data_IF_598989944823
#
_entry.id   IF_598989944823
#
_cell.length_a   1.000
_cell.length_b   1.000
_cell.length_c   1.000
_cell.angle_alpha   90.00
_cell.angle_beta   90.00
_cell.angle_gamma   90.00
#
_symmetry.space_group_name_H-M   'P 1'
#
loop_
_entity.id
_entity.type
_entity.pdbx_description
1 polymer ?
#
# COMPACT_ATOMS: atom_id res chain seq x y z
N UNK A 1 36.36 13.62 -20.54
CA UNK A 1 34.96 13.44 -21.22
C UNK A 1 34.57 12.19 -21.17
N UNK A 2 33.40 12.56 -20.09
CA UNK A 2 32.24 11.43 -19.98
C UNK A 2 31.57 10.99 -20.95
N UNK A 3 31.41 9.71 -21.12
CA UNK A 3 30.47 8.92 -22.66
C UNK A 3 28.90 9.34 -21.50
N UNK A 4 28.38 10.12 -22.19
CA UNK A 4 27.13 9.86 -22.01
C UNK A 4 26.39 9.01 -22.71
N UNK A 5 26.16 7.78 -21.59
CA UNK A 5 25.35 6.83 -22.13
C UNK A 5 24.03 6.88 -23.01
N UNK A 6 23.71 6.77 -24.00
CA UNK A 6 22.43 7.00 -24.79
C UNK A 6 21.07 6.42 -24.27
N UNK A 7 21.44 6.17 -23.10
CA UNK A 7 20.21 6.03 -21.99
C UNK A 7 19.39 7.16 -21.77
N UNK A 8 20.06 8.01 -21.88
CA UNK A 8 19.25 9.70 -20.83
C UNK A 8 18.40 10.43 -22.37
N UNK A 9 18.50 9.65 -23.37
CA UNK A 9 17.59 10.31 -24.84
C UNK A 9 16.19 10.03 -24.35
N UNK A 10 15.69 8.82 -23.62
CA UNK A 10 14.56 8.24 -23.50
C UNK A 10 13.64 9.29 -23.35
N UNK A 11 12.39 9.48 -24.26
CA UNK A 11 11.36 10.15 -23.83
C UNK A 11 10.19 9.21 -24.33
N UNK A 12 8.83 10.37 -23.71
CA UNK A 12 7.66 9.67 -24.08
C UNK A 12 6.79 9.67 -22.33
N UNK A 13 5.92 8.91 -22.18
CA UNK A 13 5.48 8.68 -20.90
C UNK A 13 5.17 7.57 -20.32
N UNK A 14 5.06 7.53 -19.29
CA UNK A 14 5.21 6.43 -17.63
C UNK A 14 3.85 6.75 -16.96
N UNK A 15 2.98 5.68 -17.40
CA UNK A 15 1.32 6.03 -16.56
C UNK A 15 1.86 5.07 -15.46
N UNK A 16 1.78 5.36 -14.34
CA UNK A 16 1.46 4.55 -12.99
C UNK A 16 0.61 4.76 -12.05
N UNK A 17 -0.70 3.73 -11.87
CA UNK A 17 -1.37 3.69 -10.97
C UNK A 17 -1.13 3.18 -9.78
N UNK A 18 -1.27 3.74 -8.01
CA UNK A 18 -0.91 3.28 -6.96
C UNK A 18 -1.65 4.19 -5.65
N UNK A 19 -2.02 3.06 -4.68
CA UNK A 19 -2.74 4.29 -3.70
C UNK A 19 -1.87 5.34 -3.23
N UNK A 20 -2.47 6.31 -2.51
CA UNK A 20 -1.75 7.45 -1.67
C UNK A 20 -0.22 6.64 -1.06
N UNK A 21 -1.05 6.20 -0.13
CA UNK A 21 -0.13 5.50 0.89
C UNK A 21 1.37 4.89 0.05
N UNK A 22 1.07 3.77 -0.64
CA UNK A 22 1.97 2.98 -1.60
C UNK A 22 3.08 4.36 -2.06
N UNK A 23 2.28 5.80 -2.95
CA UNK A 23 2.93 6.68 -3.76
C UNK A 23 4.17 7.30 -2.29
N UNK A 24 3.25 7.55 -1.48
CA UNK A 24 4.39 8.27 -0.32
C UNK A 24 5.27 7.19 0.57
N UNK A 25 4.95 6.03 0.86
CA UNK A 25 5.61 5.10 1.92
C UNK A 25 6.75 3.98 0.58
N UNK A 26 6.65 3.78 -0.73
CA UNK A 26 7.19 3.24 -1.16
C UNK A 26 7.81 3.60 -2.15
N UNK A 27 6.92 4.27 -3.35
CA UNK A 27 7.07 4.80 -4.52
C UNK A 27 8.34 5.93 -5.02
N UNK A 28 7.86 6.65 -4.13
CA UNK A 28 8.59 8.50 -4.01
C UNK A 28 10.11 8.12 -4.40
N UNK A 29 10.92 7.47 -3.79
CA UNK A 29 12.51 7.15 -3.86
C UNK A 29 12.98 6.65 -5.40
N UNK A 30 12.08 5.77 -5.75
CA UNK A 30 11.98 5.36 -7.14
C UNK A 30 11.56 6.47 -8.19
N UNK A 31 10.94 6.86 -7.95
CA UNK A 31 10.33 8.31 -9.12
C UNK A 31 11.02 9.30 -9.15
N UNK A 32 11.64 9.58 -7.90
CA UNK A 32 12.91 10.83 -7.72
C UNK A 32 14.10 9.97 -8.80
N UNK A 33 14.30 9.01 -8.80
CA UNK A 33 15.39 8.46 -8.93
C UNK A 33 15.28 8.24 -10.54
N UNK A 34 14.25 7.68 -10.86
CA UNK A 34 13.83 7.58 -11.95
C UNK A 34 13.37 8.80 -13.12
N UNK A 35 12.81 9.70 -12.52
CA UNK A 35 13.00 11.43 -13.33
C UNK A 35 14.11 11.80 -12.63
N UNK A 36 15.51 11.48 -11.97
CA UNK A 36 16.46 12.27 -12.48
C UNK A 36 17.45 11.54 -13.27
N UNK A 37 17.01 10.17 -13.35
CA UNK A 37 17.97 9.62 -14.88
C UNK A 37 17.26 10.11 -15.94
N UNK A 38 15.77 9.90 -16.36
CA UNK A 38 15.50 9.98 -17.23
C UNK A 38 14.52 11.11 -16.95
N UNK A 39 14.83 12.88 -17.71
CA UNK A 39 14.40 14.03 -16.89
C UNK A 39 13.26 14.08 -18.13
N UNK A 40 13.55 13.94 -19.81
CA UNK A 40 12.64 14.44 -20.29
C UNK A 40 11.33 13.06 -20.54
N UNK A 41 11.39 12.32 -19.84
CA UNK A 41 10.08 11.20 -19.79
C UNK A 41 9.28 11.76 -18.84
N UNK A 42 7.93 12.28 -19.59
CA UNK A 42 6.59 12.62 -18.63
C UNK A 42 6.08 11.57 -17.43
N UNK A 43 6.31 11.74 -16.74
CA UNK A 43 5.54 10.68 -15.62
C UNK A 43 4.13 11.32 -15.24
N UNK A 44 3.27 9.84 -15.11
CA UNK A 44 1.49 10.42 -14.90
C UNK A 44 1.59 9.83 -13.56
N UNK A 45 1.30 9.87 -12.92
CA UNK A 45 0.89 9.31 -11.18
C UNK A 45 -0.70 9.39 -11.25
N UNK A 46 -1.34 8.05 -11.39
CA UNK A 46 -2.83 7.97 -10.88
C UNK A 46 -3.08 7.47 -9.37
N UNK A 47 -3.91 8.32 -8.31
CA UNK A 47 -4.30 7.64 -7.42
C UNK A 47 -5.38 7.14 -7.46
N UNK A 48 -5.36 6.23 -6.81
CA UNK A 48 -6.54 4.90 -6.42
C UNK A 48 -6.61 4.20 -5.48
N UNK A 49 -7.46 3.26 -5.02
CA UNK A 49 -7.31 1.87 -4.38
C UNK A 49 -6.74 1.28 -4.85
N UNK A 50 -6.40 -0.01 -3.63
CA UNK A 50 -5.35 -1.00 -4.87
C UNK A 50 -6.56 -1.65 -5.78
N UNK A 51 -7.86 -2.03 -5.39
CA UNK A 51 -8.79 -2.39 -6.85
C UNK A 51 -9.12 -1.83 -7.86
N UNK A 52 -9.01 -0.07 -7.69
CA UNK A 52 -9.46 0.77 -8.53
C UNK A 52 -7.94 0.64 -9.66
N UNK A 53 -7.12 0.42 -8.78
CA UNK A 53 -5.60 0.68 -9.69
C UNK A 53 -5.68 -0.77 -10.87
N UNK A 54 -6.86 -1.74 -10.27
CA UNK A 54 -5.89 -3.04 -11.40
C UNK A 54 -7.42 -2.85 -12.24
N UNK A 55 -8.29 -2.11 -12.27
CA UNK A 55 -9.28 -1.49 -13.24
C UNK A 55 -8.80 -0.87 -14.02
N UNK A 56 -7.91 0.02 -13.16
CA UNK A 56 -7.23 1.32 -14.13
C UNK A 56 -6.09 0.50 -14.84
N UNK A 57 -5.42 -0.54 -15.13
CA UNK A 57 -4.48 -1.31 -15.83
C UNK A 57 -5.65 -1.96 -16.66
N UNK A 58 -6.17 -2.77 -16.17
CA UNK A 58 -7.34 -3.66 -17.33
C UNK A 58 -8.06 -2.72 -18.22
N UNK A 59 -8.37 -1.51 -18.19
CA UNK A 59 -8.44 -0.56 -18.84
C UNK A 59 -7.68 0.25 -20.11
N UNK A 60 -6.63 0.09 -19.89
CA UNK A 60 -5.37 0.49 -20.44
C UNK A 60 -4.66 1.46 -19.95
N UNK A 61 -5.03 2.29 -19.09
CA UNK A 61 -5.40 4.02 -18.22
C UNK A 61 -4.37 4.04 -17.90
N UNK A 62 -3.42 2.68 -17.33
CA UNK A 62 -2.27 3.00 -16.54
C UNK A 62 -0.73 2.00 -17.54
N UNK A 63 0.36 2.09 -17.04
CA UNK A 63 1.37 0.83 -18.20
C UNK A 63 1.42 0.28 -16.79
N UNK A 64 1.38 0.37 -15.58
CA UNK A 64 1.90 -0.37 -14.69
C UNK A 64 1.12 -0.16 -12.99
N UNK A 65 0.89 -0.74 -12.35
CA UNK A 65 0.30 -0.69 -10.79
C UNK A 65 1.06 -0.88 -9.79
N UNK A 66 1.11 -0.45 -8.83
CA UNK A 66 1.99 -0.99 -7.82
C UNK A 66 0.67 -1.31 -7.06
N UNK A 67 0.32 -2.15 -6.08
CA UNK A 67 -0.41 -2.92 -5.15
C UNK A 67 -0.62 -3.40 -3.90
N UNK A 68 -1.61 -3.65 -3.37
CA UNK A 68 -1.76 -4.64 -2.30
C UNK A 68 -2.20 -5.52 -2.63
N UNK A 69 -1.54 -6.91 -2.02
CA UNK A 69 -2.15 -7.99 -1.93
C UNK A 69 -2.17 -9.08 -1.37
N UNK A 70 -3.53 -9.69 -1.20
CA UNK A 70 -4.19 -10.32 -2.18
C UNK A 70 -5.22 -9.24 -2.25
N UNK A 71 -5.69 -9.50 -3.94
CA UNK A 71 -6.49 -8.47 -4.10
C UNK A 71 -7.13 -9.42 -5.57
N UNK A 72 -8.23 -9.06 -5.21
CA UNK A 72 -9.15 -9.73 -5.81
C UNK A 72 -9.73 -9.67 -7.45
N UNK A 73 -9.02 -8.30 -7.99
CA UNK A 73 -9.00 -8.00 -9.28
C UNK A 73 -7.79 -8.45 -10.01
N UNK A 74 -6.92 -8.68 -9.30
CA UNK A 74 -5.79 -9.10 -10.02
C UNK A 74 -5.76 -10.42 -10.69
N UNK A 75 -6.10 -10.61 -11.67
CA UNK A 75 -6.31 -11.80 -12.71
C UNK A 75 -5.44 -12.54 -13.12
N UNK A 76 -5.62 -13.53 -13.98
CA UNK A 76 -4.49 -14.26 -14.75
C UNK A 76 -3.97 -13.75 -15.90
N UNK A 77 -4.64 -12.97 -16.57
CA UNK A 77 -3.80 -12.35 -17.52
C UNK A 77 -2.76 -10.77 -16.69
N UNK A 78 -2.95 -10.95 -15.92
CA UNK A 78 -1.81 -9.59 -15.25
C UNK A 78 -0.06 -10.22 -14.55
N UNK A 79 0.70 -10.12 -15.54
CA UNK A 79 1.97 -10.48 -14.66
C UNK A 79 2.42 -9.54 -13.37
N UNK A 80 2.61 -10.33 -12.76
CA UNK A 80 3.07 -9.55 -10.91
C UNK A 80 4.38 -10.18 -10.49
N UNK A 81 4.94 -9.09 -10.05
CA UNK A 81 6.04 -9.15 -9.20
C UNK A 81 6.04 -9.18 -8.01
N UNK A 82 6.23 -9.87 -6.93
CA UNK A 82 6.61 -9.20 -5.59
C UNK A 82 7.78 -8.22 -5.48
N UNK A 83 7.36 -7.02 -4.69
CA UNK A 83 8.41 -6.19 -4.51
C UNK A 83 8.28 -6.05 -2.80
N UNK A 84 7.66 -6.20 -2.35
CA UNK A 84 8.05 -6.13 -0.84
C UNK A 84 7.10 -7.13 0.06
N UNK A 85 7.13 -7.93 1.17
CA UNK A 85 5.86 -8.27 2.39
C UNK A 85 5.93 -6.95 3.39
N UNK A 86 5.19 -7.16 3.61
CA UNK A 86 4.13 -6.22 4.76
C UNK A 86 3.52 -6.56 5.86
N UNK A 87 3.47 -6.33 6.91
CA UNK A 87 2.33 -6.64 7.57
C UNK A 87 1.40 -5.40 8.37
N UNK A 88 0.30 -5.80 8.08
CA UNK A 88 -0.50 -4.99 8.65
C UNK A 88 -0.98 -4.70 10.36
N UNK A 89 -0.95 -3.81 10.85
CA UNK A 89 -0.31 -3.59 12.30
C UNK A 89 -1.58 -2.57 13.05
N UNK A 90 -1.95 -3.21 14.08
CA UNK A 90 -2.68 -2.14 15.26
C UNK A 90 -2.35 -1.54 15.88
N UNK A 91 -2.60 -0.35 15.54
CA UNK A 91 -1.91 1.58 16.47
C UNK A 91 -2.71 1.88 17.12
N UNK A 92 -2.52 2.47 18.41
CA UNK A 92 -3.53 3.04 19.30
C UNK A 92 -2.24 4.37 20.35
N UNK A 93 -3.03 5.28 20.64
CA UNK A 93 -2.27 5.97 21.70
C UNK A 93 -2.71 5.76 23.05
N UNK A 94 -1.74 5.05 23.33
CA UNK A 94 -1.98 4.48 24.80
C UNK A 94 -2.30 5.24 25.96
N UNK A 95 -1.85 6.51 25.81
CA UNK A 95 -2.89 7.84 26.70
C UNK A 95 -4.23 7.84 27.13
N UNK A 96 -4.86 7.38 26.03
CA UNK A 96 -6.28 7.21 25.88
C UNK A 96 -6.92 5.99 25.96
N UNK A 97 -6.57 4.61 26.13
CA UNK A 97 -6.82 3.39 25.99
C UNK A 97 -5.92 2.40 26.75
N UNK A 98 -6.29 1.98 27.96
CA UNK A 98 -5.68 1.01 28.54
C UNK A 98 -5.40 -0.84 28.03
N UNK A 99 -5.18 -0.44 26.24
CA UNK A 99 -5.06 -1.84 25.92
C UNK A 99 -3.75 -2.52 26.15
N UNK A 100 -3.70 -3.95 26.31
CA UNK A 100 -2.94 -4.44 26.38
C UNK A 100 -1.22 -4.50 24.96
N UNK A 101 -0.76 -3.91 25.26
CA UNK A 101 0.06 -3.51 23.74
C UNK A 101 1.36 -5.14 23.24
N UNK A 102 1.24 -5.77 24.19
CA UNK A 102 2.15 -7.51 24.35
C UNK A 102 0.65 -8.56 24.22
N UNK A 103 0.46 -9.65 23.38
CA UNK A 103 -0.13 -10.73 23.42
C UNK A 103 -1.41 -9.97 22.98
N UNK A 104 -1.87 -9.25 22.63
CA UNK A 104 -3.15 -8.38 22.33
C UNK A 104 -3.90 -9.53 21.85
N UNK A 105 -5.39 -9.91 22.17
CA UNK A 105 -6.25 -10.91 21.59
C UNK A 105 -6.93 -9.97 20.83
N UNK A 106 -6.97 -10.43 19.43
CA UNK A 106 -8.40 -9.82 18.76
C UNK A 106 -9.30 -9.39 19.03
N UNK A 107 -9.77 -10.03 19.51
CA UNK A 107 -11.57 -9.80 20.17
C UNK A 107 -10.92 -8.74 21.30
N UNK A 108 -10.11 -8.63 22.33
CA UNK A 108 -9.58 -7.17 22.91
C UNK A 108 -9.96 -6.38 21.86
N UNK A 109 -9.49 -6.08 20.73
CA UNK A 109 -9.87 -4.73 20.04
C UNK A 109 -10.95 -4.38 19.67
N UNK A 110 -11.68 -5.35 19.76
CA UNK A 110 -13.47 -5.07 19.54
C UNK A 110 -14.19 -4.12 20.65
N UNK A 111 -13.44 -4.21 22.34
CA UNK A 111 -13.82 -3.54 23.08
C UNK A 111 -13.76 -1.98 23.12
N UNK A 112 -12.66 -1.38 21.56
CA UNK A 112 -12.38 -0.13 21.34
C UNK A 112 -12.72 0.73 20.23
N UNK A 113 -12.73 1.43 20.00
CA UNK A 113 -13.32 1.95 18.58
C UNK A 113 -12.38 1.68 17.93
N UNK A 114 -12.57 1.11 16.57
CA UNK A 114 -11.52 0.99 15.11
C UNK A 114 -11.79 1.71 13.86
N UNK A 115 -10.59 2.36 13.96
CA UNK A 115 -10.68 3.01 12.40
C UNK A 115 -9.91 2.31 11.24
N UNK A 116 -10.95 2.15 10.23
CA UNK A 116 -10.56 1.32 8.72
C UNK A 116 -10.65 2.35 7.69
N UNK A 117 -9.56 1.55 6.73
CA UNK A 117 -10.31 1.95 5.62
C UNK A 117 -11.78 1.77 4.57
N UNK A 118 -12.19 2.32 3.35
CA UNK A 118 -13.18 2.18 3.36
C UNK A 118 -14.04 0.79 3.13
N UNK A 119 -14.96 0.15 3.10
CA UNK A 119 -15.37 -1.60 2.51
C UNK A 119 -14.68 -1.76 1.09
N UNK A 120 -14.30 -0.90 0.11
CA UNK A 120 -13.65 -0.40 -0.87
C UNK A 120 -12.49 -0.98 -0.87
N UNK A 121 -11.70 -1.15 -0.02
CA UNK A 121 -10.10 -1.22 -0.04
C UNK A 121 -9.84 -2.47 0.56
N UNK A 122 -8.35 -3.14 -0.31
CA UNK A 122 -8.42 -4.52 -0.11
C UNK A 122 -7.82 -5.03 1.42
N UNK A 123 -7.50 -3.62 2.04
CA UNK A 123 -7.01 -3.83 3.33
C UNK A 123 -8.62 -4.17 4.52
N UNK A 124 -9.37 -3.41 3.96
CA UNK A 124 -10.94 -3.18 4.32
C UNK A 124 -10.76 -5.06 4.27
N UNK A 125 -11.19 -5.37 3.44
CA UNK A 125 -11.73 -6.82 2.74
C UNK A 125 -10.41 -7.65 3.84
N UNK A 126 -9.02 -7.81 3.69
CA UNK A 126 -8.73 -8.31 4.52
C UNK A 126 -8.90 -8.62 5.67
N UNK A 127 -8.72 -7.94 6.85
CA UNK A 127 -9.12 -7.50 8.08
C UNK A 127 -10.72 -8.38 7.99
N UNK A 128 -11.44 -7.66 7.28
CA UNK A 128 -12.74 -8.52 7.73
C UNK A 128 -12.64 -9.97 7.64
N UNK A 129 -11.97 -10.43 6.96
CA UNK A 129 -11.98 -11.56 6.38
C UNK A 129 -11.04 -12.78 7.53
N UNK A 130 -9.71 -11.96 8.41
CA UNK A 130 -8.94 -12.28 9.48
C UNK A 130 -9.75 -12.44 10.24
N UNK A 131 -11.28 -11.28 11.12
CA UNK A 131 -11.26 -11.27 12.16
C UNK A 131 -13.04 -12.62 11.61
N UNK A 132 -12.98 -12.49 10.57
CA UNK A 132 -14.45 -13.73 10.26
C UNK A 132 -13.68 -15.56 10.26
N UNK A 133 -12.41 -15.16 10.35
CA UNK A 133 -11.99 -16.55 10.19
C UNK A 133 -11.98 -16.76 11.75
N UNK A 134 -11.51 -16.06 12.85
CA UNK A 134 -11.79 -16.40 14.44
C UNK A 134 -13.07 -16.33 14.51
N UNK A 135 -14.42 -16.13 13.93
CA UNK A 135 -15.66 -16.16 14.57
C UNK A 135 -16.25 -14.46 14.67
N UNK A 136 -15.00 -13.73 14.77
CA UNK A 136 -15.22 -12.29 15.13
C UNK A 136 -16.58 -11.30 14.18
N UNK A 137 -16.68 -10.44 14.54
CA UNK A 137 -17.39 -9.40 13.80
C UNK A 137 -16.90 -7.81 14.26
N UNK A 138 -15.80 -7.64 12.93
CA UNK A 138 -15.58 -5.96 12.55
C UNK A 138 -16.46 -4.51 12.57
N UNK A 139 -16.53 -4.47 13.55
CA UNK A 139 -17.49 -3.14 12.98
C UNK A 139 -16.66 -1.92 13.34
N UNK A 140 -16.19 -0.96 12.39
CA UNK A 140 -15.67 0.15 12.61
C UNK A 140 -16.49 1.26 12.83
N UNK A 141 -15.77 1.61 14.05
CA UNK A 141 -16.83 3.69 14.03
C UNK A 141 -16.50 4.53 13.18
N UNK A 142 -15.03 4.50 12.66
CA UNK A 142 -14.73 5.37 11.67
C UNK A 142 -14.27 5.03 9.94
N UNK A 143 -15.27 5.20 8.85
CA UNK A 143 -14.51 4.56 8.08
C UNK A 143 -13.80 5.30 6.53
N UNK A 144 -12.35 5.75 6.10
CA UNK A 144 -12.14 6.38 5.26
C UNK A 144 -10.71 6.06 4.30
N UNK A 145 -10.56 6.93 3.66
CA UNK A 145 -9.64 6.67 2.49
C UNK A 145 -8.48 6.78 2.28
N UNK A 146 -8.16 7.39 3.35
CA UNK A 146 -6.61 7.92 3.59
C UNK A 146 -5.74 7.30 5.46
N UNK A 147 -4.80 6.21 4.88
CA UNK A 147 -4.37 5.95 6.11
C UNK A 147 -3.39 6.54 7.13
N UNK A 148 -3.37 7.91 6.22
CA UNK A 148 -2.65 9.18 6.96
C UNK A 148 -3.42 9.88 7.69
N UNK A 149 -4.69 9.56 7.90
CA UNK A 149 -5.54 10.77 8.74
C UNK A 149 -6.13 9.24 9.52
N UNK A 150 -6.18 8.20 9.03
CA UNK A 150 -6.49 7.18 10.39
C UNK A 150 -5.42 7.17 11.38
N UNK A 151 -4.12 7.84 11.01
CA UNK A 151 -2.84 7.63 11.72
C UNK A 151 -3.08 8.90 12.69
N UNK A 152 -3.60 10.29 12.25
CA UNK A 152 -4.11 11.27 12.90
C UNK A 152 -4.79 11.32 13.64
N UNK A 153 -6.05 10.73 13.54
CA UNK A 153 -7.32 10.34 14.56
C UNK A 153 -7.19 9.36 15.58
N UNK A 154 -5.90 8.45 15.17
CA UNK A 154 -5.21 7.33 16.53
C UNK A 154 -4.79 8.20 17.34
N UNK A 155 -3.97 9.17 17.02
CA UNK A 155 -2.76 9.94 18.11
C UNK A 155 -3.82 10.88 19.16
N UNK A 156 -4.92 11.60 18.33
CA UNK A 156 -5.75 12.32 19.18
C UNK A 156 -6.78 11.26 19.85
N UNK A 157 -6.45 10.27 20.18
CA UNK A 157 -7.21 9.08 20.68
C UNK A 157 -8.95 8.65 20.39
N UNK A 158 -8.96 9.22 19.11
CA UNK A 158 -10.46 8.11 18.73
C UNK A 158 -10.95 7.19 18.33
N UNK A 159 -9.68 6.05 18.22
CA UNK A 159 -9.75 4.79 18.42
C UNK A 159 -8.37 4.25 17.93
N UNK A 160 -8.34 2.97 17.71
CA UNK A 160 -7.46 1.91 17.50
C UNK A 160 -7.54 1.71 15.68
N UNK A 161 -6.23 2.63 14.89
CA UNK A 161 -5.92 2.39 13.91
C UNK A 161 -5.24 1.04 13.37
N UNK A 162 -5.71 0.39 12.16
CA UNK A 162 -4.78 -0.63 11.16
C UNK A 162 -4.33 0.04 10.32
N UNK A 163 -3.00 0.16 9.75
CA UNK A 163 -2.02 0.41 8.84
C UNK A 163 -0.90 -0.27 8.33
N UNK A 164 0.03 -0.44 7.76
CA UNK A 164 0.96 -0.90 6.80
C UNK A 164 1.98 -0.55 7.98
N UNK A 165 2.83 -1.84 8.14
CA UNK A 165 3.94 -1.21 9.28
C UNK A 165 4.94 -0.14 8.79
N UNK A 166 4.95 -0.40 7.25
CA UNK A 166 6.41 0.54 6.90
C UNK A 166 5.93 2.21 6.98
N UNK A 167 4.77 2.14 7.28
CA UNK A 167 3.85 3.82 7.95
C UNK A 167 4.44 4.11 9.08
N UNK A 168 5.05 3.17 9.90
CA UNK A 168 5.27 3.64 11.78
C UNK A 168 6.26 4.07 11.61
N UNK A 169 6.86 5.19 12.46
CA UNK A 169 7.96 5.72 12.80
C UNK A 169 8.30 6.11 13.87
N UNK A 170 9.36 5.92 14.04
CA UNK A 170 10.00 6.07 15.70
C UNK A 170 9.81 7.38 16.02
N UNK A 171 9.20 6.91 17.93
CA UNK A 171 8.79 8.14 17.93
C UNK A 171 7.31 8.84 18.19
N UNK A 172 6.74 8.17 17.31
CA UNK A 172 5.01 8.25 17.15
C UNK A 172 4.47 8.33 18.82
N UNK A 173 3.59 9.29 18.96
CA UNK A 173 2.55 8.88 19.99
C UNK A 173 1.81 7.47 20.03
N UNK A 174 1.78 6.86 18.71
CA UNK A 174 1.06 5.52 18.58
C UNK A 174 1.96 4.26 18.73
N UNK A 175 1.66 3.57 19.14
CA UNK A 175 1.92 2.57 20.22
C UNK A 175 1.82 1.13 19.12
N UNK A 176 2.42 0.48 18.24
CA UNK A 176 1.98 -0.90 17.81
C UNK A 176 1.23 -1.55 18.99
N UNK A 177 0.52 -2.15 18.82
CA UNK A 177 -0.21 -3.65 19.47
C UNK A 177 -0.03 -5.32 18.69
N UNK A 178 1.09 -5.78 19.88
CA UNK A 178 1.67 -6.71 19.09
C UNK A 178 0.48 -8.21 19.16
N UNK A 179 0.20 -8.24 18.31
CA UNK A 179 -1.07 -10.01 18.68
C UNK A 179 -0.40 -10.97 19.11
N UNK A 180 -1.50 -11.18 19.81
CA UNK A 180 -0.79 -12.68 19.99
C UNK A 180 -0.59 -13.81 19.16
N UNK A 181 -2.19 -13.68 18.02
CA UNK A 181 -1.40 -14.69 16.66
C UNK A 181 -1.30 -13.42 15.46
N UNK A 182 -0.49 -12.97 15.37
CA UNK A 182 0.07 -12.23 14.15
C UNK A 182 -1.28 -12.54 12.95
N UNK A 183 -1.48 -11.38 12.21
CA UNK A 183 -2.25 -11.25 11.01
C UNK A 183 -1.36 -11.66 10.38
N UNK A 184 -1.87 -12.50 9.12
CA UNK A 184 -1.18 -13.40 7.66
C UNK A 184 0.09 -11.89 7.07
N UNK A 185 1.15 -12.07 6.67
CA UNK A 185 1.53 -10.88 6.18
C UNK A 185 1.34 -11.01 4.31
N UNK A 186 1.36 -9.47 4.15
CA UNK A 186 0.69 -9.40 2.70
C UNK A 186 1.77 -8.72 2.30
N UNK A 187 2.06 -8.17 0.46
CA UNK A 187 2.58 -8.24 -0.31
C UNK A 187 2.45 -6.84 -1.19
N UNK A 188 3.43 -6.09 -1.16
CA UNK A 188 3.28 -5.14 -2.71
C UNK A 188 3.76 -5.45 -3.56
N UNK A 189 2.79 -5.42 -4.99
CA UNK A 189 2.91 -6.28 -6.00
C UNK A 189 3.43 -5.56 -7.03
N UNK A 190 3.80 -5.15 -7.99
CA UNK A 190 4.09 -4.43 -9.55
C UNK A 190 2.93 -5.55 -10.17
N UNK A 191 2.42 -4.94 -10.87
CA UNK A 191 1.55 -5.75 -12.02
C UNK A 191 1.25 -4.52 -13.44
N UNK A 192 1.39 -5.60 -14.53
CA UNK A 192 1.53 -4.76 -16.00
C UNK A 192 0.55 -6.38 -16.64
N UNK A 193 -0.14 -5.65 -17.90
CA UNK A 193 -0.94 -6.34 -18.26
C UNK A 193 -0.12 -7.48 -19.15
N UNK A 194 0.00 -8.82 -19.61
CA UNK A 194 0.98 -9.70 -20.31
C UNK A 194 0.44 -9.80 -21.54
N UNK A 195 -0.42 -8.90 -22.20
CA UNK A 195 -0.77 -8.93 -23.56
C UNK A 195 -0.52 -7.16 -24.22
N UNK A 196 -0.47 -6.37 -23.38
CA UNK A 196 0.06 -4.83 -23.35
C UNK A 196 1.41 -5.08 -23.55
N UNK A 197 1.96 -4.28 -24.96
CA UNK A 197 2.92 -3.79 -24.98
C UNK A 197 3.42 -2.90 -23.69
N UNK A 198 4.52 -2.77 -23.08
CA UNK A 198 4.44 -1.56 -22.41
C UNK A 198 5.45 -0.71 -23.02
N UNK A 199 5.58 0.56 -22.56
CA UNK A 199 6.33 1.30 -22.98
C UNK A 199 8.06 1.04 -22.42
N UNK A 200 8.61 1.41 -23.73
CA UNK A 200 10.36 2.14 -23.31
C UNK A 200 10.44 2.52 -21.49
N UNK A 201 9.91 3.65 -21.44
CA UNK A 201 9.85 4.25 -20.14
C UNK A 201 9.08 3.63 -18.89
N UNK A 202 8.57 2.56 -19.29
CA UNK A 202 7.43 1.48 -18.24
C UNK A 202 8.19 0.46 -18.03
N UNK A 203 9.31 -0.16 -19.07
CA UNK A 203 10.08 -1.12 -19.38
C UNK A 203 11.64 -0.52 -18.27
N UNK A 204 12.13 0.52 -18.28
CA UNK A 204 13.16 0.75 -17.86
C UNK A 204 12.51 1.60 -16.22
N UNK A 205 11.41 2.10 -16.06
CA UNK A 205 10.53 1.77 -14.79
C UNK A 205 10.86 0.10 -13.80
N UNK A 206 10.23 -0.51 -14.50
CA UNK A 206 10.17 -1.87 -14.02
C UNK A 206 11.74 -2.09 -13.79
N UNK A 207 12.43 -2.02 -14.72
CA UNK A 207 13.81 -2.87 -14.31
C UNK A 207 14.42 -2.18 -13.14
N UNK A 208 13.88 -1.43 -12.52
CA UNK A 208 14.86 -0.26 -10.94
C UNK A 208 14.79 -1.22 -10.01
N UNK A 209 13.36 -2.19 -10.30
CA UNK A 209 12.90 -2.56 -8.94
C UNK A 209 13.54 -4.43 -9.03
N UNK A 210 14.58 -4.50 -10.64
CA UNK A 210 15.56 -5.79 -10.53
C UNK A 210 16.57 -5.54 -10.12
N UNK A 211 17.08 -4.80 -9.21
CA UNK A 211 17.94 -4.41 -9.21
C UNK A 211 18.22 -4.40 -7.91
N UNK A 212 17.61 -5.03 -6.40
CA UNK A 212 17.48 -5.51 -5.84
C UNK A 212 17.95 -6.48 -5.09
#
# INVERSE_FOLDING_TARGET
ESLLSGDNLLKGQLRIAASDTICRYFLIDYLQKFHQTYPDVRIKVTNSTSIGCAELLEKGQADLIVCNCPNSRLGSHFQTRVLKEFHDVFVANTDYFPVHTVQTELQELLNYPILMLSPKSTTSEYLREAFTAHNLKLLPEVELNSNDLLLDLARIGLGIACVPDYMLKENDQLTPLMLKEPLPGRQLVLAQHDSLTVSQAAERFIEMFTSI
#
